data_IF_071589031503
#
_entry.id   IF_071589031503
#
_cell.length_a   1.000
_cell.length_b   1.000
_cell.length_c   1.000
_cell.angle_alpha   90.00
_cell.angle_beta   90.00
_cell.angle_gamma   90.00
#
_symmetry.space_group_name_H-M   'P 1'
#
loop_
_entity.id
_entity.type
_entity.pdbx_description
1 polymer ?
#
# COMPACT_ATOMS: atom_id res chain seq x y z
N UNK A 1 -23.42 26.96 9.60
CA UNK A 1 -22.09 26.82 9.05
C UNK A 1 -22.51 25.75 7.82
N UNK A 2 -21.40 26.40 6.36
CA UNK A 2 -21.27 25.23 5.49
C UNK A 2 -20.78 24.09 6.11
N UNK A 3 -21.17 22.96 5.84
CA UNK A 3 -20.21 21.75 5.77
C UNK A 3 -19.06 21.37 4.81
N UNK A 4 -18.21 21.13 5.84
CA UNK A 4 -16.85 20.60 4.99
C UNK A 4 -16.49 19.75 4.96
N UNK A 5 -15.75 19.68 3.49
CA UNK A 5 -15.86 18.17 3.55
C UNK A 5 -14.41 17.63 2.72
N UNK A 6 -14.21 16.90 3.04
CA UNK A 6 -12.70 16.49 2.44
C UNK A 6 -12.58 16.12 1.13
N UNK A 7 -11.76 16.63 -0.13
CA UNK A 7 -12.01 16.83 -1.99
C UNK A 7 -10.44 15.95 -2.23
N UNK A 8 -10.31 15.06 -3.18
CA UNK A 8 -8.86 14.67 -3.67
C UNK A 8 -8.78 15.43 -4.75
N UNK A 9 -7.68 16.48 -4.82
CA UNK A 9 -7.26 17.82 -5.61
C UNK A 9 -6.06 17.02 -6.25
N UNK A 10 -5.36 16.12 -5.70
CA UNK A 10 -4.18 15.33 -6.75
C UNK A 10 -4.28 14.27 -6.35
N UNK A 11 -3.52 13.55 -7.54
CA UNK A 11 -2.86 12.42 -7.51
C UNK A 11 -1.56 12.27 -8.50
N UNK A 12 -0.85 11.18 -7.64
CA UNK A 12 0.47 10.53 -8.25
C UNK A 12 0.62 9.16 -8.30
N UNK A 13 1.25 8.09 -8.82
CA UNK A 13 1.88 6.91 -9.20
C UNK A 13 2.93 6.43 -9.27
N UNK A 14 3.51 5.81 -9.08
CA UNK A 14 4.93 5.16 -9.34
C UNK A 14 4.43 2.98 -9.42
N UNK A 15 5.45 3.05 -10.50
CA UNK A 15 5.26 1.83 -10.53
C UNK A 15 6.67 1.06 -11.05
N UNK A 16 7.73 0.30 -10.39
CA UNK A 16 9.16 -0.34 -11.00
C UNK A 16 9.21 -0.32 -12.97
N UNK A 17 10.60 -0.11 -12.96
CA UNK A 17 10.52 -0.32 -14.51
C UNK A 17 10.46 -1.90 -14.75
N UNK A 18 11.13 -2.62 -13.96
CA UNK A 18 11.11 -4.53 -14.04
C UNK A 18 10.06 -4.78 -14.51
N UNK A 19 9.23 -5.51 -15.63
CA UNK A 19 8.14 -6.16 -15.44
C UNK A 19 8.45 -7.33 -15.45
N UNK A 20 7.74 -8.55 -14.36
CA UNK A 20 7.86 -9.67 -14.34
C UNK A 20 6.23 -10.48 -15.12
N UNK A 21 6.97 -11.13 -16.61
CA UNK A 21 6.12 -11.29 -17.35
C UNK A 21 5.34 -13.52 -16.85
N UNK A 22 4.62 -13.03 -17.12
CA UNK A 22 3.75 -14.34 -16.83
C UNK A 22 4.87 -16.05 -17.71
N UNK A 23 5.44 -15.75 -18.22
CA UNK A 23 6.21 -16.37 -19.05
C UNK A 23 7.74 -16.63 -18.31
N UNK A 24 8.37 -15.35 -17.39
CA UNK A 24 9.10 -15.37 -16.72
C UNK A 24 8.99 -16.53 -15.29
N UNK A 25 7.54 -16.07 -15.09
CA UNK A 25 7.14 -17.03 -13.74
C UNK A 25 6.73 -17.68 -13.87
N UNK A 26 6.71 -18.62 -15.05
CA UNK A 26 6.43 -20.10 -15.74
C UNK A 26 8.16 -20.83 -15.94
N UNK A 27 8.87 -20.05 -15.60
CA UNK A 27 10.66 -21.10 -15.34
C UNK A 27 10.85 -21.05 -14.05
N UNK A 28 9.82 -20.33 -13.32
CA UNK A 28 10.49 -20.76 -11.80
C UNK A 28 9.17 -21.86 -10.98
N UNK A 29 8.05 -21.50 -11.43
CA UNK A 29 7.06 -22.57 -10.76
C UNK A 29 6.31 -23.14 -11.86
N UNK A 30 5.79 -24.38 -11.56
CA UNK A 30 4.58 -24.63 -12.86
C UNK A 30 3.74 -24.41 -12.71
N UNK A 31 3.39 -23.39 -13.80
CA UNK A 31 2.42 -22.52 -14.08
C UNK A 31 2.62 -22.07 -15.34
N UNK A 32 1.45 -21.29 -16.33
CA UNK A 32 1.65 -20.84 -17.69
C UNK A 32 0.50 -19.60 -17.81
N UNK A 33 1.10 -18.61 -19.08
CA UNK A 33 0.16 -17.97 -19.45
C UNK A 33 -1.26 -17.83 -19.56
N UNK A 34 -1.75 -18.84 -19.69
CA UNK A 34 -3.28 -19.10 -19.76
C UNK A 34 -3.62 -19.40 -18.29
N UNK A 35 -3.19 -20.35 -17.82
CA UNK A 35 -4.10 -20.59 -16.31
C UNK A 35 -3.80 -19.01 -15.39
N UNK A 36 -2.77 -18.71 -15.67
CA UNK A 36 -2.25 -17.20 -14.72
C UNK A 36 -3.80 -16.37 -15.06
N UNK A 37 -3.88 -15.94 -16.82
CA UNK A 37 -4.78 -15.12 -16.70
C UNK A 37 -5.88 -15.64 -16.66
N UNK A 38 -6.21 -16.59 -17.17
CA UNK A 38 -7.56 -17.49 -17.13
C UNK A 38 -8.53 -17.18 -15.51
N UNK A 39 -7.28 -16.70 -14.37
CA UNK A 39 -7.96 -17.14 -13.35
C UNK A 39 -7.70 -16.04 -12.39
N UNK A 40 -6.83 -15.41 -12.57
CA UNK A 40 -6.43 -13.68 -11.97
C UNK A 40 -6.48 -12.83 -12.74
N UNK A 41 -6.54 -13.21 -14.20
CA UNK A 41 -6.45 -11.93 -15.20
C UNK A 41 -5.11 -10.82 -15.43
N UNK A 42 -4.42 -11.37 -14.56
CA UNK A 42 -2.79 -10.60 -14.49
C UNK A 42 -1.63 -11.19 -15.91
N UNK A 43 -0.93 -9.91 -16.67
CA UNK A 43 -0.54 -10.35 -17.38
C UNK A 43 0.82 -10.00 -16.92
N UNK A 44 1.01 -9.34 -16.14
CA UNK A 44 2.79 -8.71 -15.65
C UNK A 44 2.59 -8.19 -14.61
N UNK A 45 3.73 -8.05 -13.41
CA UNK A 45 3.54 -7.76 -12.22
C UNK A 45 4.86 -6.50 -12.32
N UNK A 46 5.13 -5.43 -11.86
CA UNK A 46 5.99 -4.52 -11.94
C UNK A 46 6.81 -5.25 -10.02
N UNK A 47 8.20 -4.84 -10.79
CA UNK A 47 8.96 -5.37 -9.32
C UNK A 47 10.48 -4.61 -9.13
N UNK A 48 10.82 -4.08 -7.85
CA UNK A 48 11.49 -2.89 -7.25
C UNK A 48 12.84 -4.09 -6.96
N UNK A 49 13.97 -4.33 -7.88
CA UNK A 49 15.11 -5.28 -8.19
C UNK A 49 15.84 -4.91 -7.33
N UNK A 50 16.09 -3.04 -7.17
CA UNK A 50 17.09 -2.23 -7.19
C UNK A 50 17.54 -2.61 -5.30
N UNK A 51 18.42 -3.20 -5.17
CA UNK A 51 19.23 -3.58 -4.26
C UNK A 51 19.32 -2.60 -2.91
N UNK A 52 18.49 -2.32 -1.57
CA UNK A 52 18.60 -1.48 -0.70
C UNK A 52 17.55 -0.33 -0.59
N UNK A 53 16.40 -0.28 -1.88
CA UNK A 53 15.47 0.50 -1.90
C UNK A 53 14.22 -0.73 -1.39
N UNK A 54 13.08 -0.17 -0.66
CA UNK A 54 11.94 -0.52 -0.15
C UNK A 54 10.76 0.56 -0.45
N UNK A 55 9.82 -0.11 0.02
CA UNK A 55 8.54 0.91 -0.57
C UNK A 55 8.36 2.09 -0.05
N UNK A 56 9.50 2.82 0.95
CA UNK A 56 9.46 4.23 1.24
C UNK A 56 10.02 4.67 -0.16
N UNK A 57 10.51 4.35 -0.65
CA UNK A 57 11.10 4.52 -2.35
C UNK A 57 10.11 5.09 -3.48
N UNK A 58 9.33 3.57 -3.56
CA UNK A 58 8.08 3.59 -4.01
C UNK A 58 6.65 5.03 -3.76
N UNK A 59 6.92 4.95 -2.46
CA UNK A 59 5.83 6.07 -2.06
C UNK A 59 6.79 7.32 -1.62
N UNK A 60 7.84 7.60 -1.83
CA UNK A 60 8.66 8.79 -2.10
C UNK A 60 8.18 9.29 -4.04
N UNK A 61 8.51 8.27 -4.89
CA UNK A 61 8.56 9.03 -6.11
C UNK A 61 6.94 8.99 -6.43
N UNK A 62 5.79 8.76 -5.77
CA UNK A 62 4.40 8.54 -6.22
C UNK A 62 4.13 10.15 -5.83
N UNK A 63 4.70 10.93 -4.53
CA UNK A 63 4.33 11.80 -3.79
C UNK A 63 4.71 12.94 -4.66
N UNK A 64 6.68 12.89 -5.00
CA UNK A 64 7.37 13.91 -5.20
C UNK A 64 6.04 13.60 -6.99
N UNK A 65 5.77 12.99 -7.60
CA UNK A 65 5.10 12.94 -8.77
C UNK A 65 3.49 13.82 -8.94
N UNK A 66 2.86 13.47 -7.07
CA UNK A 66 1.65 14.08 -7.09
C UNK A 66 2.07 15.98 -6.83
N UNK A 67 3.31 15.99 -6.23
CA UNK A 67 3.48 17.46 -5.60
C UNK A 67 3.95 18.47 -7.31
N UNK A 68 4.58 17.44 -7.78
CA UNK A 68 4.83 17.98 -9.15
C UNK A 68 3.64 18.17 -10.45
N UNK A 69 2.91 17.65 -10.11
CA UNK A 69 1.64 17.34 -10.78
C UNK A 69 0.49 18.46 -10.38
N UNK A 70 0.55 18.55 -9.18
CA UNK A 70 -0.37 19.90 -8.53
C UNK A 70 0.11 21.51 -8.35
N UNK A 71 1.86 21.54 -8.21
CA UNK A 71 2.10 22.47 -7.64
C UNK A 71 1.90 23.02 -6.90
N UNK A 72 1.66 21.51 -5.76
CA UNK A 72 1.48 22.64 -4.41
C UNK A 72 2.91 22.82 -3.91
N UNK A 73 2.30 23.46 -2.72
CA UNK A 73 3.93 23.79 -1.90
C UNK A 73 4.13 23.11 -1.22
N UNK A 74 4.99 22.33 -1.12
CA UNK A 74 5.40 21.17 0.28
C UNK A 74 5.14 21.45 1.54
N UNK A 75 5.47 22.80 1.47
CA UNK A 75 5.80 23.65 3.20
C UNK A 75 3.79 23.71 3.50
N UNK A 76 3.26 23.55 3.01
CA UNK A 76 1.38 23.67 3.14
C UNK A 76 1.38 22.08 3.35
N UNK A 77 1.80 21.31 3.64
CA UNK A 77 1.32 19.73 3.82
C UNK A 77 1.34 19.60 5.56
N UNK A 78 0.37 19.31 6.28
CA UNK A 78 0.06 19.28 7.23
C UNK A 78 0.36 17.76 7.69
N UNK A 79 -0.19 17.03 6.92
CA UNK A 79 0.04 15.67 7.50
C UNK A 79 0.26 14.20 6.46
N UNK A 80 1.33 13.12 6.61
CA UNK A 80 1.46 12.55 5.42
C UNK A 80 1.29 10.68 6.19
N UNK A 81 -0.01 10.22 5.97
CA UNK A 81 -0.49 9.11 6.32
C UNK A 81 -0.15 7.85 5.31
N UNK A 82 1.10 6.93 5.23
CA UNK A 82 1.20 5.65 4.15
C UNK A 82 0.24 4.68 5.27
N UNK A 83 -0.58 3.62 3.66
CA UNK A 83 -0.89 2.65 3.90
C UNK A 83 0.32 1.42 3.38
N UNK A 84 1.06 0.75 4.83
CA UNK A 84 1.68 -0.39 4.17
C UNK A 84 1.78 -1.24 5.13
N UNK A 85 2.18 -2.58 4.41
CA UNK A 85 2.77 -3.60 5.03
C UNK A 85 3.93 -4.35 4.98
N UNK A 86 4.53 -3.63 3.98
CA UNK A 86 5.77 -3.93 3.87
C UNK A 86 6.92 -2.83 4.05
N UNK A 87 6.76 -2.59 4.94
CA UNK A 87 7.36 -0.98 5.87
C UNK A 87 8.92 -1.23 5.54
N UNK A 88 9.85 -0.14 5.62
CA UNK A 88 11.54 -0.48 5.11
C UNK A 88 11.85 -1.24 6.19
N UNK A 89 11.60 -0.50 7.37
CA UNK A 89 11.48 -0.69 8.77
C UNK A 89 10.49 -1.13 9.67
N UNK A 90 11.12 -1.73 10.83
CA UNK A 90 9.61 -1.67 11.86
C UNK A 90 9.74 -0.10 12.76
N UNK A 91 10.51 0.55 12.80
CA UNK A 91 10.83 1.99 12.87
C UNK A 91 11.88 2.62 12.15
N UNK A 92 12.16 3.59 11.85
CA UNK A 92 10.84 4.81 11.73
C UNK A 92 10.24 3.88 10.36
N UNK A 93 8.91 5.23 10.47
CA UNK A 93 7.92 4.68 9.40
C UNK A 93 8.35 5.34 8.21
N UNK A 94 7.32 4.95 7.13
CA UNK A 94 7.82 5.39 5.52
C UNK A 94 7.14 6.49 5.61
N UNK A 95 6.00 6.96 6.04
CA UNK A 95 5.82 8.75 6.41
C UNK A 95 6.86 9.40 6.74
N UNK A 96 7.37 8.79 8.19
CA UNK A 96 8.61 9.80 8.12
C UNK A 96 9.77 9.78 7.40
N UNK A 97 10.27 8.85 6.85
CA UNK A 97 11.18 8.82 6.07
C UNK A 97 11.07 9.36 4.54
N UNK A 98 9.46 9.77 3.85
CA UNK A 98 9.12 10.15 2.67
C UNK A 98 9.19 11.88 3.28
N UNK A 99 8.85 12.11 4.48
CA UNK A 99 8.62 13.38 4.77
C UNK A 99 9.82 13.79 5.25
N UNK A 100 11.29 12.97 5.24
CA UNK A 100 12.33 13.76 5.78
C UNK A 100 13.33 13.81 3.99
N UNK A 101 12.60 13.20 2.98
CA UNK A 101 13.43 12.45 1.64
C UNK A 101 12.69 13.71 0.91
N UNK A 102 11.38 14.31 1.37
CA UNK A 102 11.13 15.47 0.34
C UNK A 102 11.04 16.50 0.89
N UNK A 103 11.64 17.09 1.95
CA UNK A 103 11.60 17.93 2.89
C UNK A 103 10.74 18.60 3.43
N UNK A 104 9.08 18.15 3.95
CA UNK A 104 7.86 18.45 4.10
C UNK A 104 8.16 18.67 5.57
N UNK A 105 8.79 19.72 5.92
CA UNK A 105 9.23 20.18 7.23
C UNK A 105 8.46 20.70 7.87
N UNK A 106 7.21 20.88 7.48
CA UNK A 106 5.66 21.29 8.50
C UNK A 106 4.79 20.22 8.60
N UNK A 107 4.98 18.95 7.76
CA UNK A 107 4.17 18.01 8.13
C UNK A 107 4.68 17.00 9.54
N UNK A 108 3.80 16.21 10.14
CA UNK A 108 3.92 15.10 10.72
C UNK A 108 3.96 14.10 9.62
N UNK A 109 4.12 12.87 10.46
CA UNK A 109 3.17 11.68 9.25
C UNK A 109 3.50 10.34 10.69
N UNK A 110 2.87 9.13 10.16
CA UNK A 110 2.98 8.07 10.54
C UNK A 110 2.30 6.73 9.53
N UNK A 111 2.45 5.55 9.51
CA UNK A 111 1.96 4.10 8.90
C UNK A 111 1.26 4.08 9.45
N UNK A 112 0.13 3.03 8.74
CA UNK A 112 -0.96 2.55 8.77
C UNK A 112 -1.25 1.10 8.25
N UNK A 113 -1.25 0.06 9.49
CA UNK A 113 -1.18 -1.32 8.88
C UNK A 113 -2.28 -2.19 8.89
N UNK A 114 -3.00 -1.93 7.65
CA UNK A 114 -4.59 -2.90 7.32
C UNK A 114 -4.40 -3.67 5.60
N UNK A 115 -3.19 -3.42 4.95
CA UNK A 115 -3.08 -4.64 3.73
C UNK A 115 -4.03 -3.97 3.15
N UNK A 116 -4.51 -4.86 2.40
CA UNK A 116 -5.28 -4.46 0.73
C UNK A 116 -6.80 -3.20 1.37
N UNK A 117 -6.96 -3.11 2.22
CA UNK A 117 -8.34 -1.88 2.97
C UNK A 117 -7.38 -0.89 3.40
N UNK A 118 -5.55 -1.06 3.08
CA UNK A 118 -4.96 0.26 3.54
C UNK A 118 -5.34 1.85 3.28
N UNK A 119 -5.63 1.96 1.90
CA UNK A 119 -5.65 3.21 1.63
C UNK A 119 -7.17 3.73 1.75
N UNK A 120 -8.19 2.50 1.73
CA UNK A 120 -9.84 3.19 2.54
C UNK A 120 -9.68 3.69 3.59
N UNK A 121 -8.99 2.98 4.70
CA UNK A 121 -8.75 3.32 5.81
C UNK A 121 -8.03 4.56 6.45
N UNK A 122 -6.98 5.14 5.62
CA UNK A 122 -6.38 6.21 5.25
C UNK A 122 -6.40 7.98 4.34
N UNK A 123 -7.55 6.88 3.80
CA UNK A 123 -8.96 8.21 3.05
C UNK A 123 -10.14 8.91 4.54
N UNK A 124 -10.11 7.89 4.69
CA UNK A 124 -11.65 7.74 6.08
C UNK A 124 -10.53 8.71 7.07
N UNK A 125 -9.46 8.42 7.24
CA UNK A 125 -9.09 9.16 8.46
C UNK A 125 -8.32 10.57 8.38
N UNK A 126 -7.83 10.63 7.00
CA UNK A 126 -7.56 11.64 6.29
C UNK A 126 -9.20 13.12 5.92
N UNK A 127 -9.95 12.39 5.44
CA UNK A 127 -11.24 13.24 5.49
C UNK A 127 -11.39 13.53 7.03
N UNK A 128 -11.84 12.67 7.85
CA UNK A 128 -12.22 12.92 9.27
C UNK A 128 -11.21 14.30 9.70
N UNK A 129 -9.88 14.21 9.30
CA UNK A 129 -9.14 15.33 10.05
C UNK A 129 -9.09 16.63 8.97
N UNK A 130 -9.60 16.76 8.11
CA UNK A 130 -9.82 17.91 7.12
C UNK A 130 -11.58 17.93 7.68
N UNK A 131 -12.52 17.85 7.50
CA UNK A 131 -13.73 17.90 7.74
C UNK A 131 -13.78 18.79 9.41
N UNK A 132 -13.25 17.66 10.05
CA UNK A 132 -12.54 18.56 11.59
C UNK A 132 -12.18 19.77 12.17
N UNK A 133 -11.50 20.49 10.88
CA UNK A 133 -10.41 21.71 10.75
C UNK A 133 -9.25 21.44 11.31
N UNK A 134 -9.42 20.17 11.67
CA UNK A 134 -7.82 20.02 12.36
C UNK A 134 -6.74 19.88 11.35
N UNK A 135 -6.71 19.60 10.03
CA UNK A 135 -5.76 19.75 9.03
C UNK A 135 -6.12 20.59 7.77
N UNK A 136 -5.51 21.41 6.72
CA UNK A 136 -5.87 21.77 5.36
C UNK A 136 -5.62 20.41 4.64
N UNK A 137 -4.32 19.78 4.68
CA UNK A 137 -3.93 19.35 3.35
C UNK A 137 -3.19 17.99 4.02
N UNK A 138 -3.77 17.09 3.69
CA UNK A 138 -2.88 15.82 4.00
C UNK A 138 -3.14 14.96 2.54
N UNK A 139 -1.50 14.72 2.99
CA UNK A 139 -1.45 13.48 1.89
C UNK A 139 -1.27 12.05 2.17
N UNK A 140 -2.09 11.24 1.55
CA UNK A 140 -2.61 10.10 1.63
C UNK A 140 -1.34 9.05 0.51
N UNK A 141 -0.58 8.19 1.51
CA UNK A 141 0.31 7.07 0.28
C UNK A 141 -0.09 5.83 0.27
N UNK A 142 -0.35 5.26 -0.41
CA UNK A 142 -0.27 3.48 -0.12
C UNK A 142 1.02 3.07 -1.62
N UNK A 143 1.65 2.43 -0.25
CA UNK A 143 3.04 1.71 -1.20
C UNK A 143 3.15 0.05 -0.43
N UNK A 144 3.73 -0.41 -1.52
CA UNK A 144 4.15 -1.82 -1.02
C UNK A 144 4.66 -2.34 -1.90
N UNK A 145 6.18 -2.83 -1.90
CA UNK A 145 7.05 -3.56 -1.84
C UNK A 145 6.50 -5.57 -1.40
N UNK A 146 5.63 -5.71 -2.44
CA UNK A 146 5.25 -7.32 -1.93
C UNK A 146 6.00 -8.38 -2.72
N UNK A 147 6.78 -7.82 -3.47
CA UNK A 147 8.65 -8.66 -3.96
C UNK A 147 9.11 -8.74 -2.37
N UNK A 148 8.94 -8.23 -1.72
CA UNK A 148 10.12 -8.63 -0.45
C UNK A 148 9.77 -9.84 0.55
N UNK A 149 8.26 -10.00 0.43
CA UNK A 149 7.54 -10.82 1.09
C UNK A 149 6.98 -11.94 0.07
N UNK A 150 6.95 -12.24 -1.13
CA UNK A 150 6.39 -13.23 -1.72
C UNK A 150 7.67 -14.35 -2.11
N UNK A 151 6.99 -15.30 -1.76
CA UNK A 151 7.46 -16.97 -2.08
C UNK A 151 7.61 -17.11 -3.43
N UNK A 152 9.12 -16.64 -4.45
CA UNK A 152 8.98 -17.54 -5.66
C UNK A 152 8.34 -18.62 -6.14
N UNK A 153 8.77 -19.79 -5.14
CA UNK A 153 8.32 -20.80 -5.44
C UNK A 153 7.21 -21.41 -4.67
N UNK A 154 6.10 -20.56 -4.27
CA UNK A 154 4.80 -20.96 -3.98
C UNK A 154 3.96 -20.44 -5.51
N UNK A 155 3.42 -21.17 -6.10
CA UNK A 155 2.83 -20.66 -7.55
C UNK A 155 1.34 -19.91 -6.80
N UNK A 156 0.93 -19.83 -5.76
CA UNK A 156 -0.37 -19.42 -5.09
C UNK A 156 -0.33 -17.75 -4.95
N UNK A 157 1.10 -17.66 -4.31
CA UNK A 157 1.01 -16.30 -4.46
C UNK A 157 1.97 -15.58 -5.38
N UNK A 158 3.04 -16.65 -5.72
CA UNK A 158 3.84 -15.21 -6.92
C UNK A 158 3.35 -14.70 -8.04
N UNK A 159 2.37 -15.79 -8.48
CA UNK A 159 1.26 -14.84 -9.73
C UNK A 159 0.33 -14.01 -9.28
N UNK A 160 0.33 -13.36 -8.05
CA UNK A 160 -0.56 -12.31 -7.67
C UNK A 160 -0.20 -11.09 -7.53
N UNK A 161 1.11 -10.94 -6.91
CA UNK A 161 1.45 -9.85 -6.10
C UNK A 161 2.93 -9.38 -7.06
N UNK A 162 2.68 -7.93 -6.63
CA UNK A 162 3.62 -7.05 -7.62
C UNK A 162 4.15 -6.09 -6.33
N UNK A 163 4.85 -4.59 -7.03
CA UNK A 163 5.24 -3.73 -6.26
C UNK A 163 5.03 -2.18 -6.93
N UNK A 164 4.53 -1.51 -6.18
CA UNK A 164 3.96 0.28 -6.39
C UNK A 164 3.39 0.80 -5.36
N UNK A 165 3.53 2.23 -5.83
CA UNK A 165 2.79 3.34 -5.00
C UNK A 165 1.96 4.20 -5.86
N UNK A 166 0.70 4.60 -5.16
CA UNK A 166 -0.01 5.78 -5.26
C UNK A 166 0.02 7.21 -4.10
N UNK A 167 -0.04 8.12 -4.65
CA UNK A 167 -0.41 9.01 -3.66
C UNK A 167 -1.61 9.85 -4.13
N UNK A 168 -2.44 10.22 -2.66
CA UNK A 168 -3.69 11.39 -3.35
C UNK A 168 -3.33 12.39 -2.41
N UNK A 169 -3.74 13.39 -2.51
CA UNK A 169 -4.26 14.70 -1.79
C UNK A 169 -4.87 15.08 -1.14
N UNK A 170 -5.82 15.07 -0.46
CA UNK A 170 -7.28 16.02 0.29
C UNK A 170 -7.27 17.24 0.75
N UNK A 171 -7.90 17.66 0.51
CA UNK A 171 -7.91 19.54 0.92
C UNK A 171 -9.56 19.58 1.26
N UNK A 172 -10.12 20.80 2.15
CA UNK A 172 -11.24 21.16 2.36
C UNK A 172 -11.55 21.76 1.28
N UNK A 173 -13.01 21.15 0.73
CA UNK A 173 -14.10 21.93 0.25
C UNK A 173 -15.70 21.91 0.62
N UNK A 174 -15.99 22.95 0.30
CA UNK A 174 -17.57 23.69 0.94
C UNK A 174 -18.58 23.51 -0.02
N UNK A 175 -17.90 23.44 -1.73
CA UNK A 175 -18.79 22.85 -2.59
C UNK A 175 -19.98 21.55 -2.18
N UNK A 176 -21.23 22.18 -2.55
CA UNK A 176 -22.03 21.73 -2.61
C UNK A 176 -21.66 20.34 -3.49
N UNK A 177 -21.97 18.94 -2.67
CA UNK A 177 -22.18 17.19 -3.70
C UNK A 177 -20.66 17.07 -4.20
N UNK A 178 -19.85 17.85 -3.70
CA UNK A 178 -18.25 17.23 -4.35
C UNK A 178 -17.53 17.32 -2.33
N UNK A 179 -16.54 15.91 -2.49
CA UNK A 179 -15.92 15.41 -1.81
C UNK A 179 -16.40 14.29 -1.42
N UNK A 180 -15.64 13.93 -0.47
CA UNK A 180 -15.79 12.57 0.84
C UNK A 180 -17.23 12.68 0.99
N UNK A 181 -17.98 10.96 0.94
CA UNK A 181 -19.35 11.72 1.09
C UNK A 181 -19.81 10.33 2.37
N UNK A 182 -19.19 9.10 2.44
CA UNK A 182 -19.27 8.28 3.28
C UNK A 182 -18.41 7.13 3.21
N UNK A 183 -17.92 6.44 4.25
CA UNK A 183 -17.10 4.89 4.20
C UNK A 183 -18.16 3.99 4.90
N UNK A 184 -17.59 2.72 4.80
CA UNK A 184 -18.20 1.60 5.18
C UNK A 184 -16.82 0.66 5.50
N UNK A 185 -16.46 0.75 6.46
CA UNK A 185 -15.39 0.07 7.53
C UNK A 185 -15.54 -0.99 7.91
N UNK A 186 -14.96 -2.51 8.02
CA UNK A 186 -15.28 -3.51 8.71
C UNK A 186 -14.22 -4.65 8.69
N UNK A 187 -13.65 -4.73 10.14
CA UNK A 187 -12.88 -5.69 10.26
C UNK A 187 -12.97 -6.97 10.58
N UNK A 188 -12.65 -8.23 10.09
CA UNK A 188 -13.02 -9.82 10.53
C UNK A 188 -12.19 -10.63 10.82
N UNK A 189 -11.54 -10.68 11.90
CA UNK A 189 -9.82 -11.38 12.73
C UNK A 189 -10.48 -12.66 12.68
N UNK A 190 -11.32 -13.51 12.51
CA UNK A 190 -11.60 -14.96 12.03
C UNK A 190 -10.77 -15.34 10.86
N UNK A 191 -10.36 -14.19 10.29
CA UNK A 191 -9.33 -14.67 8.44
C UNK A 191 -8.08 -14.86 9.00
N UNK A 192 -7.65 -14.80 10.12
CA UNK A 192 -6.32 -14.65 10.45
C UNK A 192 -5.41 -16.40 10.00
N UNK A 193 -6.10 -17.03 9.95
CA UNK A 193 -5.56 -18.56 9.62
C UNK A 193 -5.31 -18.67 7.97
N UNK A 194 -6.35 -17.64 7.25
CA UNK A 194 -6.53 -18.29 5.93
C UNK A 194 -5.20 -16.54 4.99
N UNK A 195 -5.17 -15.62 5.79
CA UNK A 195 -4.24 -14.58 5.30
C UNK A 195 -3.44 -14.28 6.05
N UNK A 196 -2.00 -14.64 5.97
CA UNK A 196 -1.08 -14.21 7.61
C UNK A 196 0.63 -13.81 6.60
N UNK A 197 1.19 -13.46 7.57
CA UNK A 197 2.96 -13.99 7.38
C UNK A 197 3.20 -14.82 8.81
N UNK A 198 3.79 -15.55 9.11
CA UNK A 198 3.97 -16.25 9.76
C UNK A 198 4.85 -15.69 10.95
N UNK A 199 5.92 -15.27 10.37
CA UNK A 199 7.63 -14.86 11.07
C UNK A 199 7.51 -13.60 10.96
N UNK A 200 8.65 -12.90 12.01
CA UNK A 200 8.89 -11.28 11.92
C UNK A 200 8.44 -10.21 12.77
N UNK A 201 7.10 -11.30 13.00
CA UNK A 201 6.33 -10.43 14.27
C UNK A 201 6.68 -11.05 15.67
N UNK A 202 6.17 -10.57 16.96
CA UNK A 202 6.46 -10.12 18.21
C UNK A 202 5.67 -11.94 18.53
N UNK A 203 5.10 -12.38 17.56
CA UNK A 203 4.42 -14.19 18.15
C UNK A 203 5.49 -15.25 17.88
N UNK A 204 6.14 -14.54 16.85
CA UNK A 204 7.23 -15.27 16.06
C UNK A 204 8.48 -14.66 15.84
N UNK A 205 9.15 -14.31 16.54
CA UNK A 205 10.47 -13.06 15.99
C UNK A 205 11.05 -13.83 14.94
N UNK A 206 12.05 -13.09 13.98
CA UNK A 206 12.74 -13.40 13.08
C UNK A 206 14.06 -14.31 13.46
N UNK A 207 14.10 -15.72 13.57
CA UNK A 207 15.51 -16.52 13.77
C UNK A 207 15.90 -16.67 12.46
N UNK A 208 17.07 -17.83 12.79
CA UNK A 208 17.59 -18.73 11.74
C UNK A 208 16.44 -19.58 11.25
N UNK A 209 15.73 -20.60 12.62
CA UNK A 209 14.74 -21.35 12.17
C UNK A 209 13.90 -20.78 11.69
N UNK A 210 13.74 -19.84 11.06
CA UNK A 210 12.27 -18.96 10.60
C UNK A 210 12.39 -18.88 9.00
N UNK A 211 13.88 -18.20 9.18
CA UNK A 211 14.50 -18.42 7.61
C UNK A 211 14.43 -19.52 7.10
N UNK A 212 14.92 -20.28 7.58
CA UNK A 212 15.31 -21.85 7.17
C UNK A 212 13.89 -22.30 6.93
N UNK A 213 13.19 -22.24 7.65
CA UNK A 213 11.66 -23.06 7.37
C UNK A 213 10.52 -22.00 6.55
N UNK A 214 10.93 -20.90 5.86
CA UNK A 214 10.53 -19.97 5.02
C UNK A 214 9.19 -19.48 5.54
N UNK A 215 9.34 -19.18 6.96
CA UNK A 215 8.12 -18.59 7.59
C UNK A 215 8.14 -16.78 7.23
N UNK A 216 9.08 -16.30 6.47
CA UNK A 216 8.88 -14.85 6.77
C UNK A 216 8.29 -14.54 4.86
N UNK A 217 7.38 -15.28 4.67
CA UNK A 217 6.59 -15.21 3.00
C UNK A 217 5.39 -15.24 3.68
N UNK A 218 4.54 -14.33 3.08
CA UNK A 218 3.04 -14.28 2.78
C UNK A 218 2.54 -15.67 2.22
N UNK A 219 1.46 -16.11 3.43
CA UNK A 219 0.42 -17.39 3.25
C UNK A 219 -0.92 -16.90 2.87
N UNK A 220 -1.32 -17.72 1.96
CA UNK A 220 -2.89 -17.34 1.43
C UNK A 220 -3.60 -18.58 1.54
N UNK A 221 -4.75 -18.46 1.72
CA UNK A 221 -6.02 -20.09 1.06
C UNK A 221 -6.76 -19.17 0.27
N UNK A 222 -6.29 -19.22 -1.01
CA UNK A 222 -6.94 -18.48 -2.02
C UNK A 222 -8.00 -18.59 -2.19
N UNK A 223 -8.97 -19.94 -2.09
CA UNK A 223 -10.21 -20.11 -2.48
C UNK A 223 -10.71 -19.42 -0.99
N UNK A 224 -10.87 -19.63 0.12
CA UNK A 224 -11.66 -19.31 0.93
C UNK A 224 -11.31 -17.60 0.83
N UNK A 225 -9.99 -16.84 0.87
CA UNK A 225 -10.23 -15.71 0.59
C UNK A 225 -10.73 -15.12 -0.45
N UNK A 226 -10.92 -15.24 -1.56
CA UNK A 226 -11.56 -14.92 -2.78
C UNK A 226 -12.95 -15.03 -2.34
N UNK A 227 -13.69 -16.19 -2.27
CA UNK A 227 -14.89 -16.27 -1.56
C UNK A 227 -15.56 -15.30 -0.93
N UNK A 228 -15.09 -15.26 0.34
CA UNK A 228 -15.03 -14.01 1.12
C UNK A 228 -15.12 -12.46 0.32
N UNK A 229 -13.93 -12.55 -0.14
CA UNK A 229 -14.23 -11.32 -0.69
C UNK A 229 -14.77 -10.42 -1.90
N UNK A 230 -16.09 -11.89 -2.39
CA UNK A 230 -16.95 -11.40 -3.34
C UNK A 230 -18.30 -11.40 -2.38
N UNK A 231 -18.55 -12.14 -1.39
CA UNK A 231 -19.94 -12.40 -1.15
C UNK A 231 -20.02 -11.70 0.57
N UNK A 232 -18.93 -11.03 0.75
CA UNK A 232 -18.98 -10.00 2.24
C UNK A 232 -19.34 -8.56 1.65
#
# INVERSE_FOLDING_TARGET
>A
MEKVKAVITGVGGYVPEYILTNEELARMVDTNDEWITTRVGIKERRILKEEGLGSSYLARKAAKQLIQKTGVDPQTIDCVICATTTSDYRFPSNASIVIGKLGLTNAHGFDVSCACCGFLYTVDMASTFIESGRYKRVMVIAAEKMSSIVDYQDRQTCVLFGDGAAAVMLEATTEEGVGFQDSFLRTNGIGLPYLHMKAGGSVCPSSRYTVDHRMHYIYQEGRTVFRYAVTS
#
